data_IF_614238669765
#
_entry.id   IF_614238669765
#
_cell.length_a   1.000
_cell.length_b   1.000
_cell.length_c   1.000
_cell.angle_alpha   90.00
_cell.angle_beta   90.00
_cell.angle_gamma   90.00
#
_symmetry.space_group_name_H-M   'P 1'
#
loop_
_entity.id
_entity.type
_entity.pdbx_description
1 polymer ?
#
# COMPACT_ATOMS: atom_id res chain seq x y z
N UNK A 1 -10.28 24.34 -11.78
CA UNK A 1 -10.44 24.84 -10.42
C UNK A 1 -10.97 24.35 -9.05
N UNK A 2 -9.82 23.20 -8.51
CA UNK A 2 -9.74 22.64 -7.45
C UNK A 2 -8.72 22.61 -6.43
N UNK A 3 -7.64 23.54 -7.10
CA UNK A 3 -6.03 23.53 -6.28
C UNK A 3 -5.88 24.52 -5.31
N UNK A 4 -7.15 24.82 -4.42
CA UNK A 4 -6.64 26.60 -3.89
C UNK A 4 -6.42 26.04 -2.41
N UNK A 5 -6.75 24.39 -2.30
CA UNK A 5 -7.49 23.94 -0.99
C UNK A 5 -6.33 23.44 -0.04
N UNK A 6 -5.55 23.48 -1.13
CA UNK A 6 -3.85 22.93 -0.16
C UNK A 6 -2.91 23.89 0.30
N UNK A 7 -3.24 25.30 -0.20
CA UNK A 7 -2.14 26.33 0.48
C UNK A 7 -2.86 26.91 2.16
N UNK A 8 -3.82 26.97 2.62
CA UNK A 8 -3.99 27.38 3.79
C UNK A 8 -3.81 25.96 4.84
N UNK A 9 -3.30 24.71 4.57
CA UNK A 9 -3.08 23.85 5.43
C UNK A 9 -1.13 23.80 6.13
N UNK A 10 -1.50 23.41 6.99
CA UNK A 10 -0.07 23.58 8.09
C UNK A 10 0.63 22.35 7.35
N UNK A 11 2.25 22.40 7.25
CA UNK A 11 3.13 21.22 7.14
C UNK A 11 2.65 20.00 7.43
N UNK A 12 2.38 20.09 8.76
CA UNK A 12 1.78 18.70 9.43
C UNK A 12 0.83 18.15 8.70
N UNK A 13 -0.22 18.82 8.47
CA UNK A 13 -1.21 18.48 7.57
C UNK A 13 -1.67 18.19 6.56
N UNK A 14 -0.77 18.48 5.47
CA UNK A 14 -0.20 18.71 4.14
C UNK A 14 0.42 17.13 4.40
N UNK A 15 1.25 16.72 5.02
CA UNK A 15 2.42 15.72 4.74
C UNK A 15 1.17 14.37 5.54
N UNK A 16 0.18 14.59 6.84
CA UNK A 16 -0.50 13.65 6.99
C UNK A 16 -1.34 12.85 6.07
N UNK A 17 -1.95 13.98 5.41
CA UNK A 17 -2.86 14.11 4.29
C UNK A 17 -2.32 12.96 3.27
N UNK A 18 -1.11 13.57 2.83
CA UNK A 18 -0.39 12.81 1.73
C UNK A 18 -0.04 11.37 2.06
N UNK A 19 0.21 11.44 3.28
CA UNK A 19 0.98 9.88 3.75
C UNK A 19 -0.40 9.39 3.60
N UNK A 20 -1.53 9.47 4.15
CA UNK A 20 -2.79 8.45 4.69
C UNK A 20 -3.72 8.69 3.30
N UNK A 21 -3.48 9.15 2.12
CA UNK A 21 -4.11 8.63 1.16
C UNK A 21 -3.06 7.50 0.04
N UNK A 22 -1.58 8.06 0.20
CA UNK A 22 -0.61 6.68 -0.49
C UNK A 22 -1.11 5.02 0.65
N UNK A 23 -1.09 5.67 1.95
CA UNK A 23 -1.29 4.12 2.44
C UNK A 23 -2.80 3.35 2.41
N UNK A 24 -3.62 5.08 1.94
CA UNK A 24 -5.20 4.39 1.44
C UNK A 24 -5.15 3.50 0.21
N UNK A 25 -4.17 3.88 -0.32
CA UNK A 25 -4.33 3.62 -1.95
C UNK A 25 -3.44 1.90 -1.92
N UNK A 26 -2.66 2.02 -0.97
CA UNK A 26 -2.25 0.82 -0.80
C UNK A 26 -2.74 -0.56 0.04
N UNK A 27 -3.46 0.06 0.53
CA UNK A 27 -4.33 -0.79 1.84
C UNK A 27 -5.45 -1.63 0.99
N UNK A 28 -6.06 -1.10 -0.58
CA UNK A 28 -6.47 -0.78 -1.45
C UNK A 28 -6.46 -2.75 -1.56
N UNK A 29 -5.32 -2.56 -2.02
CA UNK A 29 -4.02 -3.76 -3.48
C UNK A 29 -4.52 -5.04 -2.13
N UNK A 30 -3.78 -4.91 -0.68
CA UNK A 30 -3.93 -5.91 -0.07
C UNK A 30 -5.39 -6.05 0.23
N UNK A 31 -6.25 -5.73 0.62
CA UNK A 31 -8.03 -5.85 0.74
C UNK A 31 -8.47 -6.42 -0.54
N UNK A 32 -8.02 -6.10 -1.74
CA UNK A 32 -8.51 -7.25 -2.73
C UNK A 32 -7.95 -8.41 -2.98
N UNK A 33 -6.08 -8.65 -3.23
CA UNK A 33 -5.91 -9.76 -2.28
C UNK A 33 -6.58 -10.39 -2.12
N UNK A 34 -6.73 -10.26 -0.35
CA UNK A 34 -7.39 -11.03 0.64
C UNK A 34 -8.67 -11.46 0.22
N UNK A 35 -9.39 -10.59 -0.43
CA UNK A 35 -10.98 -10.51 -1.05
C UNK A 35 -10.76 -11.38 -2.13
N UNK A 36 -9.95 -11.53 -3.52
CA UNK A 36 -9.59 -12.35 -4.28
C UNK A 36 -8.89 -13.97 -3.75
N UNK A 37 -8.41 -13.92 -2.88
CA UNK A 37 -7.85 -15.18 -2.42
C UNK A 37 -9.02 -16.02 -1.69
N UNK A 38 -10.01 -15.42 -0.93
CA UNK A 38 -10.92 -15.85 -0.07
C UNK A 38 -11.97 -16.75 -1.32
N UNK A 39 -12.32 -15.87 -2.33
CA UNK A 39 -13.15 -16.35 -2.98
C UNK A 39 -12.43 -17.86 -3.91
N UNK A 40 -11.42 -17.08 -4.32
CA UNK A 40 -10.18 -18.38 -5.01
C UNK A 40 -10.22 -20.14 -4.14
N UNK A 41 -10.08 -19.62 -2.68
CA UNK A 41 -9.91 -20.93 -2.08
C UNK A 41 -11.56 -21.41 -2.18
N UNK A 42 -12.55 -20.81 -1.46
CA UNK A 42 -13.70 -21.06 -1.59
C UNK A 42 -14.45 -21.82 -2.80
N UNK A 43 -13.41 -21.49 -4.12
CA UNK A 43 -14.45 -22.09 -5.04
C UNK A 43 -14.06 -23.31 -5.32
N UNK A 44 -12.65 -23.06 -4.77
CA UNK A 44 -11.60 -24.50 -5.29
C UNK A 44 -11.84 -25.41 -4.46
N UNK A 45 -12.44 -25.32 -3.07
CA UNK A 45 -12.95 -26.05 -2.10
C UNK A 45 -14.54 -26.67 -2.32
N UNK A 46 -15.00 -26.17 -3.01
CA UNK A 46 -16.18 -26.13 -3.88
C UNK A 46 -15.89 -27.24 -4.83
N UNK A 47 -14.94 -27.19 -5.93
CA UNK A 47 -14.76 -27.92 -6.69
C UNK A 47 -14.32 -29.28 -6.24
N UNK A 48 -13.40 -29.16 -5.28
CA UNK A 48 -13.11 -30.32 -5.06
C UNK A 48 -13.74 -31.73 -4.09
N UNK A 49 -14.82 -30.67 -3.57
CA UNK A 49 -15.36 -31.56 -2.73
C UNK A 49 -17.01 -31.97 -3.20
N UNK A 50 -17.05 -31.18 -4.79
CA UNK A 50 -18.19 -31.40 -5.42
C UNK A 50 -18.11 -32.60 -6.66
N UNK A 51 -16.78 -32.08 -6.98
CA UNK A 51 -16.58 -32.68 -8.50
C UNK A 51 -15.46 -33.64 -8.45
N UNK A 52 -14.23 -33.71 -7.41
CA UNK A 52 -13.02 -33.83 -7.79
C UNK A 52 -13.35 -35.30 -6.38
N UNK A 53 -13.36 -35.35 -5.00
CA UNK A 53 -13.62 -36.13 -4.72
C UNK A 53 -14.89 -37.50 -5.12
N UNK A 54 -15.88 -36.98 -5.57
CA UNK A 54 -17.10 -37.79 -6.51
C UNK A 54 -16.50 -37.93 -7.35
N UNK A 55 -15.50 -38.11 -8.36
CA UNK A 55 -15.12 -38.45 -9.33
C UNK A 55 -14.04 -39.49 -9.11
N UNK A 56 -13.89 -39.89 -7.58
CA UNK A 56 -12.84 -40.88 -6.92
C UNK A 56 -13.95 -41.95 -6.97
N UNK A 57 -14.79 -41.39 -5.48
CA UNK A 57 -16.49 -42.80 -5.47
C UNK A 57 -16.69 -43.01 -6.88
N UNK A 58 -17.51 -42.52 -7.94
CA UNK A 58 -17.99 -43.03 -9.07
C UNK A 58 -16.55 -44.10 -9.25
N UNK A 59 -15.57 -43.40 -9.79
CA UNK A 59 -13.87 -44.33 -10.07
C UNK A 59 -14.42 -46.00 -9.27
N UNK A 60 -14.68 -45.94 -7.54
CA UNK A 60 -14.52 -47.06 -6.93
C UNK A 60 -16.00 -47.85 -6.77
N UNK A 61 -16.66 -46.93 -7.34
CA UNK A 61 -18.22 -47.67 -7.59
C UNK A 61 -17.77 -48.50 -9.27
N UNK A 62 -17.33 -47.60 -10.22
CA UNK A 62 -17.13 -48.71 -11.20
C UNK A 62 -16.38 -49.85 -11.56
N UNK A 63 -14.94 -49.49 -10.40
CA UNK A 63 -14.21 -50.99 -9.98
C UNK A 63 -14.98 -52.22 -9.10
N UNK A 64 -15.85 -51.65 -8.69
CA UNK A 64 -16.60 -52.87 -7.98
C UNK A 64 -17.11 -53.14 -8.14
N UNK A 65 -18.45 -52.55 -9.15
CA UNK A 65 -19.08 -53.10 -10.32
C UNK A 65 -18.38 -54.22 -11.18
N UNK A 66 -17.30 -53.58 -11.81
CA UNK A 66 -16.48 -54.07 -12.66
C UNK A 66 -15.87 -55.70 -12.05
N UNK A 67 -15.70 -55.60 -10.72
CA UNK A 67 -15.37 -56.37 -10.24
C UNK A 67 -16.37 -57.52 -9.84
N UNK A 68 -18.07 -57.56 -9.11
CA UNK A 68 -18.90 -58.17 -8.90
C UNK A 68 -18.88 -58.80 -10.08
N UNK A 69 -19.17 -58.26 -11.69
CA UNK A 69 -19.19 -58.94 -13.29
C UNK A 69 -18.30 -59.92 -12.81
N UNK A 70 -16.92 -59.88 -12.50
CA UNK A 70 -16.13 -60.90 -12.61
C UNK A 70 -15.85 -61.91 -11.63
N UNK A 71 -16.55 -61.78 -10.85
CA UNK A 71 -17.45 -62.59 -9.50
C UNK A 71 -18.21 -63.98 -9.85
N UNK A 72 -18.95 -63.26 -10.42
CA UNK A 72 -20.31 -63.95 -11.21
C UNK A 72 -19.77 -64.73 -12.56
N UNK A 73 -18.62 -64.19 -13.33
CA UNK A 73 -18.11 -65.41 -14.46
C UNK A 73 -16.97 -66.21 -13.88
N UNK A 74 -16.34 -65.97 -11.98
CA UNK A 74 -15.82 -66.95 -11.66
C UNK A 74 -16.88 -67.80 -10.87
N UNK A 75 -17.85 -67.81 -10.35
CA UNK A 75 -19.12 -68.59 -9.39
C UNK A 75 -19.47 -69.31 -10.52
N UNK A 76 -19.64 -68.88 -11.99
CA UNK A 76 -20.33 -70.14 -12.65
C UNK A 76 -19.31 -70.85 -13.78
N UNK A 77 -18.04 -70.28 -13.56
CA UNK A 77 -17.11 -70.58 -14.92
C UNK A 77 -16.38 -71.71 -14.20
N UNK A 78 -15.78 -71.95 -12.89
CA UNK A 78 -14.79 -72.76 -11.88
C UNK A 78 -16.36 -73.88 -11.54
N UNK A 79 -15.11 -75.17 -11.70
CA UNK A 79 -15.64 -76.43 -11.57
C UNK A 79 -15.25 -76.93 -9.79
N UNK A 80 -14.46 -75.87 -9.33
CA UNK A 80 -13.93 -76.21 -7.87
C UNK A 80 -14.59 -75.05 -6.96
N UNK A 81 -15.29 -75.82 -6.42
CA UNK A 81 -16.37 -75.70 -5.13
C UNK A 81 -15.51 -74.58 -4.15
N UNK A 82 -14.59 -74.73 -3.50
CA UNK A 82 -13.77 -73.27 -2.78
C UNK A 82 -13.69 -72.59 -3.20
N UNK A 83 -13.33 -72.37 -4.81
CA UNK A 83 -13.08 -71.18 -6.06
C UNK A 83 -14.45 -70.76 -6.01
N UNK A 84 -15.26 -71.45 -5.89
CA UNK A 84 -17.45 -71.16 -6.35
C UNK A 84 -17.59 -70.40 -5.25
N UNK A 85 -17.31 -70.73 -4.04
CA UNK A 85 -17.66 -70.35 -2.90
C UNK A 85 -17.04 -68.80 -2.42
N UNK A 86 -15.74 -68.92 -2.43
CA UNK A 86 -14.69 -68.23 -2.61
C UNK A 86 -15.65 -66.56 -3.58
N UNK A 87 -15.78 -66.62 -5.05
CA UNK A 87 -15.94 -65.52 -5.43
C UNK A 87 -17.82 -65.58 -5.43
N UNK A 88 -18.48 -66.18 -4.72
CA UNK A 88 -19.79 -65.99 -4.13
C UNK A 88 -19.76 -64.85 -3.18
N UNK A 89 -18.78 -65.05 -2.44
CA UNK A 89 -18.51 -64.36 -1.19
C UNK A 89 -18.16 -63.11 -1.22
N UNK A 90 -17.08 -63.02 -2.44
CA UNK A 90 -16.00 -61.82 -2.56
C UNK A 90 -17.59 -60.83 -3.56
N UNK A 91 -18.35 -61.66 -4.45
CA UNK A 91 -19.06 -60.38 -5.04
C UNK A 91 -20.55 -60.08 -4.52
N UNK A 92 -20.96 -60.39 -3.20
CA UNK A 92 -21.56 -60.02 -2.43
C UNK A 92 -21.09 -58.85 -1.79
N UNK A 93 -19.57 -59.06 -1.41
CA UNK A 93 -18.83 -58.20 -0.81
C UNK A 93 -18.75 -56.80 -1.79
N UNK A 94 -18.30 -57.05 -2.37
CA UNK A 94 -18.52 -56.29 -4.38
C UNK A 94 -19.77 -55.11 -4.35
N UNK A 95 -20.85 -56.09 -3.94
CA UNK A 95 -22.08 -55.45 -4.47
C UNK A 95 -22.64 -54.69 -3.46
N UNK A 96 -22.07 -55.18 -2.27
CA UNK A 96 -22.55 -53.93 -0.63
C UNK A 96 -21.37 -52.95 -0.82
N UNK A 97 -19.95 -53.10 -1.65
CA UNK A 97 -18.77 -51.89 -1.76
C UNK A 97 -19.60 -51.28 -2.76
N UNK A 98 -20.33 -51.50 -3.97
CA UNK A 98 -20.78 -50.42 -4.71
C UNK A 98 -21.78 -49.57 -4.01
N UNK A 99 -22.77 -50.18 -3.45
CA UNK A 99 -23.96 -49.99 -3.08
C UNK A 99 -23.34 -47.88 -1.98
N UNK A 100 -22.31 -48.96 -1.51
CA UNK A 100 -21.61 -47.55 -0.22
C UNK A 100 -21.10 -46.18 -1.32
N UNK A 101 -20.52 -46.71 -2.30
CA UNK A 101 -19.83 -45.55 -3.29
C UNK A 101 -21.12 -44.82 -3.67
N UNK A 102 -22.42 -46.21 -4.42
CA UNK A 102 -23.78 -45.13 -4.74
C UNK A 102 -23.95 -44.23 -4.21
N UNK A 103 -24.24 -44.41 -2.59
CA UNK A 103 -24.77 -43.48 -1.58
C UNK A 103 -23.64 -42.57 -1.39
N UNK A 104 -22.57 -42.18 -1.60
CA UNK A 104 -21.66 -41.31 -0.99
C UNK A 104 -21.49 -40.66 -2.39
N UNK A 105 -21.87 -40.92 -3.49
CA UNK A 105 -21.84 -40.27 -4.81
C UNK A 105 -23.67 -39.16 -4.71
N UNK A 106 -24.36 -40.06 -4.28
CA UNK A 106 -25.64 -39.46 -3.66
C UNK A 106 -25.69 -38.24 -3.55
N UNK A 107 -25.07 -37.75 -1.95
CA UNK A 107 -24.89 -36.97 -1.12
C UNK A 107 -24.16 -36.12 -1.84
N UNK A 108 -22.95 -36.00 -2.88
CA UNK A 108 -22.39 -35.07 -3.37
C UNK A 108 -22.86 -34.42 -4.32
N UNK A 109 -24.16 -34.86 -4.90
CA UNK A 109 -24.90 -34.38 -6.25
C UNK A 109 -25.32 -32.96 -6.52
N UNK A 110 -24.55 -32.05 -6.75
CA UNK A 110 -25.59 -30.71 -6.83
C UNK A 110 -25.81 -30.53 -7.92
N UNK A 111 -25.72 -30.75 -9.35
CA UNK A 111 -26.27 -30.39 -10.67
C UNK A 111 -27.50 -30.82 -11.36
N UNK A 112 -27.94 -30.73 -11.73
CA UNK A 112 -29.48 -31.36 -12.11
C UNK A 112 -28.76 -32.87 -13.56
N UNK A 113 -28.15 -32.07 -14.09
CA UNK A 113 -27.47 -33.55 -15.04
C UNK A 113 -26.67 -35.12 -14.36
N UNK A 114 -26.29 -34.67 -12.79
CA UNK A 114 -26.08 -35.58 -12.48
C UNK A 114 -26.91 -35.83 -11.41
N UNK A 115 -27.60 -35.78 -10.92
CA UNK A 115 -28.55 -36.21 -10.27
C UNK A 115 -29.81 -37.40 -11.38
N UNK A 116 -30.21 -36.85 -12.82
CA UNK A 116 -30.59 -37.60 -14.06
C UNK A 116 -29.96 -38.62 -14.27
N UNK A 117 -28.75 -38.33 -14.75
CA UNK A 117 -27.63 -39.86 -14.75
C UNK A 117 -27.64 -40.23 -13.55
N UNK A 118 -27.06 -40.18 -12.41
CA UNK A 118 -27.45 -41.26 -10.82
C UNK A 118 -29.10 -41.70 -11.55
N UNK A 119 -30.14 -41.09 -11.45
CA UNK A 119 -31.26 -41.80 -11.14
C UNK A 119 -31.23 -42.81 -12.18
N UNK A 120 -31.15 -42.60 -13.68
CA UNK A 120 -30.98 -43.67 -14.69
C UNK A 120 -30.21 -45.19 -14.35
N UNK A 121 -28.86 -44.33 -13.51
CA UNK A 121 -27.93 -45.81 -12.99
C UNK A 121 -28.55 -46.35 -11.95
N UNK A 122 -29.30 -46.05 -10.56
CA UNK A 122 -30.55 -46.35 -9.99
C UNK A 122 -31.49 -47.20 -10.81
N UNK A 123 -31.91 -46.56 -11.55
CA UNK A 123 -33.30 -47.44 -12.15
C UNK A 123 -32.60 -48.74 -13.24
N UNK A 124 -31.68 -48.68 -13.90
CA UNK A 124 -30.85 -50.00 -14.74
C UNK A 124 -29.93 -51.06 -13.86
N UNK A 125 -29.96 -50.57 -12.62
CA UNK A 125 -29.29 -51.56 -11.86
C UNK A 125 -29.77 -52.18 -11.36
N UNK A 126 -31.24 -52.37 -10.61
CA UNK A 126 -32.15 -52.87 -9.78
C UNK A 126 -32.12 -54.23 -11.20
N UNK A 127 -32.61 -54.19 -11.92
CA UNK A 127 -32.64 -55.44 -13.46
C UNK A 127 -31.55 -56.01 -13.46
N UNK A 128 -29.95 -55.11 -13.53
CA UNK A 128 -28.81 -56.19 -13.62
C UNK A 128 -28.52 -56.72 -11.67
N UNK A 129 -28.65 -56.37 -10.72
CA UNK A 129 -28.63 -57.27 -9.65
C UNK A 129 -29.48 -58.33 -9.74
N UNK A 130 -31.07 -58.16 -9.92
CA UNK A 130 -31.90 -59.42 -9.89
C UNK A 130 -31.01 -60.39 -11.26
N UNK A 131 -30.67 -60.30 -12.20
CA UNK A 131 -29.99 -61.19 -13.05
C UNK A 131 -28.83 -61.65 -12.56
N UNK A 132 -28.04 -60.75 -12.09
CA UNK A 132 -26.33 -61.26 -11.46
C UNK A 132 -26.50 -62.10 -10.35
N UNK A 133 -27.42 -62.18 -9.26
CA UNK A 133 -28.08 -63.13 -8.21
C UNK A 133 -28.45 -64.57 -8.41
N UNK A 134 -29.61 -64.47 -9.89
CA UNK A 134 -30.24 -65.70 -10.32
C UNK A 134 -29.06 -66.18 -10.95
N UNK A 135 -27.96 -65.71 -11.33
CA UNK A 135 -27.07 -66.48 -12.43
C UNK A 135 -26.17 -67.07 -11.10
N UNK A 136 -26.04 -66.24 -10.35
CA UNK A 136 -24.96 -67.08 -9.09
C UNK A 136 -25.65 -68.17 -8.36
N UNK A 137 -26.72 -67.97 -8.05
CA UNK A 137 -27.70 -68.59 -7.64
C UNK A 137 -27.92 -69.98 -8.08
N UNK A 138 -28.27 -70.03 -9.54
CA UNK A 138 -27.90 -71.04 -10.11
C UNK A 138 -27.00 -71.66 -10.73
N UNK A 139 -25.77 -71.09 -11.02
CA UNK A 139 -24.14 -71.45 -11.63
C UNK A 139 -23.49 -71.73 -10.66
N UNK A 140 -23.69 -71.13 -9.56
CA UNK A 140 -22.64 -71.82 -8.53
C UNK A 140 -22.56 -73.29 -7.77
N UNK A 141 -22.21 -74.02 -8.98
CA UNK A 141 -22.34 -75.28 -9.04
C UNK A 141 -21.06 -76.06 -9.55
N UNK A 142 -20.50 -77.70 -9.70
CA UNK A 142 -19.66 -78.25 -9.88
C UNK A 142 -20.60 -78.88 -11.38
N UNK A 143 -21.94 -78.89 -11.81
CA UNK A 143 -22.49 -79.85 -12.51
C UNK A 143 -22.23 -78.93 -13.97
N UNK A 144 -21.31 -79.37 -15.13
CA UNK A 144 -20.66 -79.00 -16.12
C UNK A 144 -22.27 -78.40 -17.03
N UNK A 145 -23.34 -79.27 -17.01
CA UNK A 145 -24.02 -78.84 -17.97
C UNK A 145 -24.87 -77.49 -17.59
N UNK A 146 -25.14 -77.32 -16.34
CA UNK A 146 -25.36 -76.12 -15.82
C UNK A 146 -25.05 -74.95 -15.70
N UNK A 147 -23.36 -75.27 -15.62
CA UNK A 147 -22.53 -74.02 -15.98
C UNK A 147 -22.57 -73.36 -16.93
N UNK A 148 -22.21 -74.78 -17.88
CA UNK A 148 -22.60 -74.37 -19.52
C UNK A 148 -23.81 -73.37 -19.83
N UNK A 149 -25.31 -74.05 -19.49
CA UNK A 149 -26.50 -73.07 -19.44
C UNK A 149 -26.27 -71.69 -18.97
N UNK A 150 -25.48 -71.32 -17.82
CA UNK A 150 -25.77 -70.13 -16.74
C UNK A 150 -24.32 -69.24 -17.77
N UNK A 151 -23.33 -69.75 -17.46
CA UNK A 151 -22.27 -69.14 -18.39
C UNK A 151 -22.86 -68.61 -20.43
N UNK A 152 -24.02 -68.99 -20.57
CA UNK A 152 -24.58 -68.61 -21.88
C UNK A 152 -25.22 -67.41 -21.65
N UNK A 153 -26.35 -67.33 -19.95
CA UNK A 153 -26.88 -66.27 -19.83
C UNK A 153 -26.07 -65.14 -19.51
N UNK A 154 -25.11 -65.38 -18.82
CA UNK A 154 -24.19 -64.29 -18.27
C UNK A 154 -23.58 -63.14 -19.74
N UNK A 155 -23.32 -63.99 -21.26
CA UNK A 155 -23.01 -63.55 -22.09
C UNK A 155 -24.06 -62.89 -22.76
N UNK A 156 -25.26 -63.89 -22.93
CA UNK A 156 -26.55 -63.42 -23.85
C UNK A 156 -27.14 -62.22 -23.23
N UNK A 157 -27.28 -62.33 -21.73
CA UNK A 157 -28.06 -60.95 -20.72
C UNK A 157 -28.00 -60.43 -19.47
N UNK A 158 -26.47 -60.98 -18.77
CA UNK A 158 -25.78 -59.72 -18.11
C UNK A 158 -24.93 -59.34 -18.78
N UNK A 159 -24.38 -59.47 -19.77
CA UNK A 159 -23.34 -59.08 -20.43
C UNK A 159 -23.74 -57.21 -20.84
N UNK A 160 -25.01 -57.65 -22.16
CA UNK A 160 -25.56 -56.61 -22.32
C UNK A 160 -26.16 -55.48 -21.11
N UNK A 161 -27.18 -56.20 -20.29
CA UNK A 161 -26.86 -55.45 -18.98
C UNK A 161 -26.07 -54.80 -18.10
N UNK A 162 -24.66 -55.26 -17.86
CA UNK A 162 -23.48 -54.76 -17.63
C UNK A 162 -23.12 -53.18 -18.37
N UNK A 163 -23.03 -53.10 -19.82
CA UNK A 163 -22.66 -52.50 -20.71
C UNK A 163 -23.78 -51.28 -20.49
N UNK A 164 -25.13 -51.60 -20.35
CA UNK A 164 -25.78 -50.02 -19.79
C UNK A 164 -25.39 -49.56 -18.65
N UNK A 165 -25.42 -50.40 -17.56
CA UNK A 165 -25.16 -49.60 -16.21
C UNK A 165 -23.91 -49.07 -16.36
N UNK A 166 -22.91 -49.98 -16.33
CA UNK A 166 -21.23 -48.83 -16.89
C UNK A 166 -20.98 -48.48 -17.99
N UNK A 167 -21.86 -47.71 -19.14
CA UNK A 167 -21.90 -46.69 -19.69
C UNK A 167 -22.64 -45.39 -19.12
N UNK A 168 -23.94 -45.71 -18.53
CA UNK A 168 -24.46 -44.84 -17.52
C UNK A 168 -23.45 -43.84 -15.81
N UNK A 169 -22.55 -44.88 -15.49
CA UNK A 169 -21.46 -45.01 -14.49
C UNK A 169 -20.25 -44.02 -15.16
N UNK A 170 -19.96 -44.17 -16.78
CA UNK A 170 -18.91 -43.52 -17.48
C UNK A 170 -19.69 -42.10 -17.59
N UNK A 171 -21.00 -42.06 -17.96
CA UNK A 171 -21.84 -40.94 -18.52
C UNK A 171 -21.33 -39.65 -17.57
N UNK A 172 -22.10 -40.01 -16.26
CA UNK A 172 -21.54 -39.63 -14.37
C UNK A 172 -20.60 -39.34 -14.77
N UNK A 173 -19.47 -39.90 -14.80
CA UNK A 173 -18.19 -39.25 -14.38
C UNK A 173 -17.57 -38.51 -15.59
N UNK A 174 -18.23 -38.52 -16.40
CA UNK A 174 -17.91 -37.50 -17.38
C UNK A 174 -18.73 -36.25 -17.32
N UNK A 175 -19.57 -36.46 -16.69
CA UNK A 175 -20.26 -35.60 -16.61
C UNK A 175 -19.35 -34.13 -15.16
N UNK A 176 -19.29 -35.07 -14.35
CA UNK A 176 -18.13 -34.75 -13.32
C UNK A 176 -16.67 -34.49 -13.77
N UNK A 177 -16.16 -34.73 -14.75
CA UNK A 177 -15.24 -34.53 -15.47
C UNK A 177 -15.36 -33.30 -16.04
N UNK A 178 -15.87 -32.71 -16.95
CA UNK A 178 -16.09 -31.44 -17.63
C UNK A 178 -16.26 -30.28 -16.84
N UNK A 179 -17.40 -31.06 -15.60
CA UNK A 179 -17.88 -30.17 -14.70
C UNK A 179 -16.25 -29.21 -13.82
N UNK A 180 -15.52 -30.22 -13.35
CA UNK A 180 -14.37 -29.67 -13.39
C UNK A 180 -13.58 -29.07 -13.71
N UNK A 181 -13.31 -29.30 -15.29
CA UNK A 181 -12.62 -28.61 -15.98
C UNK A 181 -12.93 -27.13 -16.63
N UNK A 182 -14.63 -27.22 -16.89
CA UNK A 182 -15.21 -26.00 -16.86
C UNK A 182 -14.81 -24.64 -15.43
N UNK A 183 -14.54 -25.29 -14.03
CA UNK A 183 -14.03 -24.68 -12.88
C UNK A 183 -12.89 -24.44 -12.65
N UNK A 184 -12.25 -25.21 -13.55
CA UNK A 184 -10.64 -25.21 -13.33
C UNK A 184 -10.44 -23.78 -14.52
N UNK A 185 -11.03 -23.62 -15.71
CA UNK A 185 -10.60 -22.54 -16.76
C UNK A 185 -11.37 -21.28 -15.98
N UNK A 186 -12.66 -21.25 -15.09
CA UNK A 186 -13.14 -20.08 -14.55
C UNK A 186 -12.00 -19.82 -13.13
N UNK A 187 -11.32 -20.36 -12.61
CA UNK A 187 -10.40 -19.84 -11.72
C UNK A 187 -9.36 -19.35 -12.31
N UNK A 188 -8.83 -19.72 -13.56
CA UNK A 188 -7.39 -19.30 -14.24
C UNK A 188 -7.72 -17.94 -14.91
N UNK A 189 -8.96 -17.75 -15.11
CA UNK A 189 -9.61 -16.70 -15.78
C UNK A 189 -9.20 -15.71 -14.41
N UNK A 190 -10.33 -15.83 -13.21
CA UNK A 190 -10.51 -15.41 -12.08
C UNK A 190 -8.77 -14.76 -11.42
N UNK A 191 -8.00 -15.58 -11.72
CA UNK A 191 -6.71 -15.96 -11.21
C UNK A 191 -5.61 -14.57 -12.36
N UNK A 192 -6.40 -14.37 -13.40
CA UNK A 192 -5.30 -13.24 -14.17
C UNK A 192 -6.11 -12.30 -14.23
N UNK A 193 -7.01 -12.43 -13.76
CA UNK A 193 -8.00 -11.12 -13.33
C UNK A 193 -7.79 -10.55 -11.99
N UNK A 194 -7.18 -11.16 -10.99
CA UNK A 194 -6.74 -10.48 -9.97
C UNK A 194 -5.23 -9.70 -9.77
N UNK A 195 -4.56 -10.96 -10.55
CA UNK A 195 -3.53 -10.02 -11.06
C UNK A 195 -3.07 -9.00 -11.33
N UNK A 196 -3.77 -8.52 -12.66
CA UNK A 196 -3.98 -7.28 -13.56
C UNK A 196 -4.44 -6.44 -12.48
N UNK A 197 -5.33 -6.58 -11.79
CA UNK A 197 -6.01 -5.73 -10.81
C UNK A 197 -5.13 -5.27 -9.82
N UNK A 198 -4.34 -6.10 -9.19
CA UNK A 198 -3.23 -5.95 -8.25
C UNK A 198 -2.16 -5.32 -8.96
N UNK A 199 -1.30 -5.37 -9.88
CA UNK A 199 -0.57 -4.96 -10.89
C UNK A 199 -1.24 -3.32 -11.10
N UNK A 200 -2.07 -3.01 -11.54
CA UNK A 200 -2.78 -1.69 -11.91
C UNK A 200 -2.72 -1.07 -10.60
N UNK A 201 -3.18 -1.61 -9.58
CA UNK A 201 -3.26 -0.79 -8.18
C UNK A 201 -1.66 -0.62 -7.44
N UNK A 202 -1.16 -1.29 -7.93
CA UNK A 202 0.31 -1.55 -7.48
C UNK A 202 0.82 0.30 -8.49
N UNK A 203 0.97 0.21 -9.60
CA UNK A 203 1.35 1.05 -10.79
C UNK A 203 0.30 2.62 -10.10
N UNK A 204 -0.83 2.76 -10.17
CA UNK A 204 -1.17 3.54 -9.58
C UNK A 204 -0.75 4.10 -7.84
N UNK A 205 -0.31 3.36 -6.89
CA UNK A 205 0.17 3.81 -5.89
C UNK A 205 1.46 4.16 -5.80
N UNK A 206 2.52 4.19 -6.84
CA UNK A 206 3.77 4.16 -7.20
C UNK A 206 3.60 5.74 -8.03
N UNK A 207 2.18 6.09 -8.97
CA UNK A 207 2.12 7.28 -9.76
C UNK A 207 1.62 8.09 -8.73
N UNK A 208 0.62 7.80 -7.30
CA UNK A 208 0.51 8.75 -6.47
C UNK A 208 1.39 9.36 -5.59
N UNK A 209 2.01 8.26 -5.22
CA UNK A 209 3.46 8.58 -4.37
C UNK A 209 4.22 9.53 -4.75
N UNK A 210 4.12 9.53 -6.13
CA UNK A 210 5.45 10.06 -6.84
C UNK A 210 4.88 11.52 -6.96
N UNK A 211 3.83 11.98 -7.54
CA UNK A 211 2.59 13.17 -7.12
C UNK A 211 2.54 13.42 -5.83
N UNK A 212 2.65 13.19 -5.02
CA UNK A 212 2.73 13.33 -3.55
C UNK A 212 4.19 14.02 -3.17
N UNK A 213 4.96 12.96 -3.37
CA UNK A 213 6.72 13.37 -3.12
C UNK A 213 6.85 14.91 -3.94
N UNK A 214 6.48 15.04 -4.65
CA UNK A 214 6.70 16.13 -6.24
C UNK A 214 5.97 17.28 -5.60
N UNK A 215 5.04 17.35 -4.98
CA UNK A 215 4.02 18.53 -4.43
C UNK A 215 4.75 18.81 -2.70
N UNK A 216 5.14 18.10 -2.10
CA UNK A 216 6.09 17.92 -1.17
C UNK A 216 7.61 18.86 -1.56
N UNK A 217 7.61 18.04 -2.38
CA UNK A 217 9.07 18.96 -2.86
C UNK A 217 9.53 20.69 -3.04
N UNK A 218 7.87 20.79 -3.84
CA UNK A 218 7.99 22.20 -4.64
C UNK A 218 7.36 22.72 -3.75
N UNK A 219 6.78 22.25 -2.45
CA UNK A 219 5.87 23.21 -1.76
C UNK A 219 6.39 23.42 -0.35
N UNK A 220 7.46 22.74 0.04
CA UNK A 220 8.28 22.68 1.36
C UNK A 220 9.89 22.86 0.95
N UNK A 221 10.54 21.58 0.55
CA UNK A 221 11.56 22.05 0.40
C UNK A 221 12.31 22.82 -0.34
N UNK A 222 11.66 23.45 -1.56
CA UNK A 222 12.57 24.53 -2.50
C UNK A 222 12.49 25.67 -1.94
N UNK A 223 11.36 26.32 -1.25
CA UNK A 223 11.04 27.45 -0.42
C UNK A 223 12.42 27.35 0.96
N UNK A 224 12.33 26.12 1.29
CA UNK A 224 12.98 25.81 2.81
C UNK A 224 14.48 26.24 1.75
N UNK A 225 15.49 25.92 0.80
CA UNK A 225 16.55 25.44 0.42
C UNK A 225 16.96 27.80 0.11
N UNK A 226 15.71 27.65 -0.77
CA UNK A 226 15.85 29.62 -0.95
C UNK A 226 15.86 30.01 0.28
N UNK A 227 15.16 30.21 1.21
CA UNK A 227 15.78 30.62 2.26
C UNK A 227 16.93 30.39 3.25
N UNK A 228 17.48 29.59 3.06
CA UNK A 228 18.52 29.23 3.59
C UNK A 228 19.62 29.76 2.94
N UNK A 229 19.74 29.95 1.00
CA UNK A 229 20.53 30.50 0.62
C UNK A 229 20.35 32.17 1.17
N UNK A 230 19.39 32.58 1.30
CA UNK A 230 18.82 34.19 1.65
C UNK A 230 19.49 34.40 2.91
N UNK A 231 19.55 33.57 3.77
CA UNK A 231 20.13 33.62 4.70
C UNK A 231 21.59 33.89 4.86
N UNK A 232 21.94 33.08 4.32
CA UNK A 232 23.80 32.89 4.13
C UNK A 232 24.63 34.29 3.29
N UNK A 233 23.36 34.49 2.63
CA UNK A 233 24.33 35.83 2.01
C UNK A 233 23.51 37.19 2.86
N UNK A 234 22.73 36.93 3.96
CA UNK A 234 22.55 37.92 4.39
C UNK A 234 23.62 37.97 6.20
N UNK A 235 24.13 36.43 6.27
CA UNK A 235 24.93 36.74 7.45
C UNK A 235 26.55 37.07 6.56
N UNK A 236 26.60 37.26 5.49
CA UNK A 236 27.65 38.02 4.86
C UNK A 236 27.87 38.98 4.41
N UNK A 237 26.55 40.15 4.96
CA UNK A 237 26.67 41.29 5.00
C UNK A 237 25.35 41.63 4.17
N UNK A 238 24.70 40.94 2.77
CA UNK A 238 23.68 41.13 2.12
C UNK A 238 22.66 41.81 2.76
N UNK A 239 22.28 42.85 3.05
CA UNK A 239 20.69 43.29 3.83
C UNK A 239 20.02 43.60 2.72
N UNK A 240 20.02 44.27 1.80
CA UNK A 240 19.27 44.58 0.54
C UNK A 240 18.88 43.80 -0.24
N UNK A 241 19.33 42.60 -0.50
CA UNK A 241 18.61 41.68 -1.31
C UNK A 241 16.91 40.93 -0.80
N UNK A 242 16.32 41.19 -1.37
CA UNK A 242 15.06 40.71 -1.28
C UNK A 242 14.87 39.09 -0.68
N UNK A 243 14.26 38.12 0.22
CA UNK A 243 13.52 37.32 0.41
C UNK A 243 12.82 36.73 -0.80
N UNK A 244 12.80 35.31 -1.03
CA UNK A 244 12.11 34.61 -1.78
C UNK A 244 10.14 34.78 -1.27
N UNK A 245 9.54 34.64 -2.76
CA UNK A 245 8.07 35.10 -2.25
C UNK A 245 7.60 33.49 -1.77
N UNK A 246 6.53 33.28 -1.59
CA UNK A 246 6.08 32.40 -0.66
C UNK A 246 4.56 32.61 -0.52
N UNK A 247 3.51 31.50 -1.85
CA UNK A 247 2.23 31.95 -1.67
C UNK A 247 1.50 31.37 -0.94
N UNK A 248 1.88 30.08 -0.22
CA UNK A 248 1.08 29.62 0.82
C UNK A 248 1.07 30.43 1.93
N UNK A 249 -0.41 29.91 3.22
CA UNK A 249 -0.20 30.56 4.43
C UNK A 249 0.43 29.36 5.43
N UNK A 250 1.50 28.67 5.25
CA UNK A 250 2.13 27.78 6.25
C UNK A 250 2.90 27.95 6.98
N UNK A 251 4.20 27.05 7.51
CA UNK A 251 5.07 27.40 8.84
C UNK A 251 6.72 28.34 7.62
N UNK A 252 5.97 27.91 6.37
CA UNK A 252 7.51 28.53 5.74
C UNK A 252 7.38 29.94 5.17
N UNK A 253 5.52 30.51 5.06
CA UNK A 253 5.66 31.83 4.93
C UNK A 253 5.97 32.85 6.08
N UNK A 254 5.37 31.99 7.20
CA UNK A 254 5.60 32.41 8.63
C UNK A 254 7.13 32.88 8.71
N UNK A 255 8.04 31.98 8.64
CA UNK A 255 9.65 32.36 8.79
C UNK A 255 10.29 32.69 8.00
N UNK A 256 9.68 33.00 5.98
CA UNK A 256 9.90 33.82 5.19
C UNK A 256 10.04 35.38 5.70
N UNK A 257 8.79 35.59 6.25
CA UNK A 257 8.40 36.74 6.69
C UNK A 257 9.08 37.21 8.05
N UNK A 258 9.08 36.17 9.11
CA UNK A 258 9.79 36.62 10.40
C UNK A 258 11.60 36.93 9.65
N UNK A 259 12.01 36.13 9.18
CA UNK A 259 13.63 36.60 8.24
C UNK A 259 13.72 37.94 7.57
N UNK A 260 12.54 38.28 6.97
CA UNK A 260 12.38 39.88 5.98
C UNK A 260 12.35 40.73 7.36
N UNK A 261 11.64 40.66 8.25
CA UNK A 261 11.61 41.82 9.34
C UNK A 261 12.50 41.66 10.10
N UNK A 262 13.45 40.89 10.17
CA UNK A 262 14.80 40.84 10.71
C UNK A 262 15.80 41.57 10.06
N UNK A 263 15.85 41.28 8.58
CA UNK A 263 16.79 42.32 8.06
C UNK A 263 16.37 43.18 7.46
N UNK A 264 15.10 43.52 7.43
CA UNK A 264 14.62 45.18 7.63
C UNK A 264 15.11 46.14 8.84
N UNK A 265 14.68 45.23 9.92
CA UNK A 265 15.12 45.89 10.78
C UNK A 265 16.84 45.71 11.67
N UNK A 266 17.43 45.44 10.83
CA UNK A 266 19.03 45.62 10.75
C UNK A 266 19.30 46.57 9.95
N UNK A 267 18.57 46.30 8.55
CA UNK A 267 19.15 47.20 7.67
C UNK A 267 19.04 48.63 7.88
N UNK A 268 17.86 48.71 8.76
CA UNK A 268 17.59 49.92 9.50
C UNK A 268 18.49 50.48 10.34
N UNK A 269 18.80 49.82 11.41
CA UNK A 269 19.74 49.98 12.84
C UNK A 269 21.20 50.23 11.82
N UNK A 270 22.13 49.66 10.85
CA UNK A 270 23.09 49.40 10.37
C UNK A 270 23.20 50.65 9.92
N UNK A 271 21.97 51.26 8.52
CA UNK A 271 22.23 52.71 8.03
C UNK A 271 21.89 53.64 8.68
N UNK A 272 21.08 53.52 9.78
CA UNK A 272 21.20 55.15 10.67
C UNK A 272 22.61 54.96 11.51
N UNK A 273 22.84 53.63 12.06
CA UNK A 273 24.04 54.09 12.81
C UNK A 273 25.22 54.15 11.85
N UNK A 274 25.67 54.14 10.67
CA UNK A 274 26.00 54.38 9.87
C UNK A 274 26.12 55.99 9.39
N UNK A 275 24.81 56.28 9.49
CA UNK A 275 24.14 57.65 9.21
C UNK A 275 25.26 58.57 10.63
N UNK A 276 24.31 57.91 11.64
CA UNK A 276 25.00 58.71 12.80
C UNK A 276 26.72 59.06 12.82
N UNK A 277 27.49 58.20 12.88
CA UNK A 277 29.22 58.06 12.84
C UNK A 277 29.56 59.02 11.96
N UNK A 278 28.92 59.12 10.74
CA UNK A 278 29.96 59.65 9.68
C UNK A 278 29.14 61.25 9.85
N UNK A 279 28.34 61.58 10.43
CA UNK A 279 27.79 62.99 10.51
C UNK A 279 28.60 63.92 11.65
N UNK A 280 28.73 62.86 12.93
CA UNK A 280 29.75 62.88 14.21
C UNK A 280 31.47 62.88 13.64
N UNK A 281 31.88 62.44 12.21
CA UNK A 281 33.03 62.48 11.51
C UNK A 281 33.48 63.56 11.31
N UNK A 282 31.78 64.37 10.62
CA UNK A 282 32.32 65.58 9.43
C UNK A 282 31.55 67.04 11.11
N UNK A 283 31.88 66.31 12.06
CA UNK A 283 31.79 67.33 13.05
C UNK A 283 30.21 67.81 13.58
N UNK A 284 29.43 67.08 12.99
CA UNK A 284 28.05 67.61 13.75
C UNK A 284 27.53 66.91 15.15
N UNK A 285 27.50 67.01 15.73
CA UNK A 285 27.79 66.07 17.26
C UNK A 285 26.31 66.57 17.45
N UNK A 286 25.43 67.19 17.19
CA UNK A 286 23.88 68.08 17.55
C UNK A 286 23.27 66.30 16.87
N UNK A 287 23.49 65.97 15.96
CA UNK A 287 22.61 64.96 15.24
C UNK A 287 21.98 64.02 16.60
N UNK A 288 20.86 63.04 16.35
CA UNK A 288 19.77 62.19 16.51
C UNK A 288 19.59 61.08 15.59
N UNK A 289 19.28 59.81 16.40
CA UNK A 289 18.53 59.13 15.02
C UNK A 289 16.85 59.71 14.93
N UNK A 290 16.95 59.38 13.69
CA UNK A 290 15.13 58.95 13.55
C UNK A 290 14.38 57.87 13.92
N UNK A 291 15.35 56.97 13.87
CA UNK A 291 14.46 55.24 13.87
C UNK A 291 14.49 55.00 15.57
N UNK A 292 14.67 55.44 16.53
CA UNK A 292 14.33 54.84 18.12
C UNK A 292 13.75 53.86 18.47
N UNK A 293 12.96 53.77 18.16
CA UNK A 293 11.76 52.49 18.11
C UNK A 293 12.30 51.26 17.39
N UNK A 294 13.19 51.55 16.70
CA UNK A 294 14.01 50.12 15.38
C UNK A 294 14.89 49.51 17.06
N UNK A 295 15.98 50.32 17.77
CA UNK A 295 17.11 49.70 18.50
C UNK A 295 16.41 49.39 20.04
N UNK A 296 15.42 48.01 19.47
CA UNK A 296 14.93 47.22 20.85
C UNK A 296 15.87 46.10 21.59
N UNK A 297 15.86 46.08 22.77
CA UNK A 297 16.52 44.97 23.25
C UNK A 297 18.22 45.31 23.10
N UNK A 298 19.01 44.30 22.47
CA UNK A 298 20.89 44.89 22.28
C UNK A 298 20.73 45.62 21.73
N UNK A 299 20.10 45.80 20.52
CA UNK A 299 20.29 47.11 19.77
C UNK A 299 20.53 48.28 20.14
N UNK A 300 19.50 48.56 22.10
CA UNK A 300 19.78 49.92 22.54
C UNK A 300 20.90 50.35 23.25
N UNK A 301 21.73 49.41 23.55
CA UNK A 301 23.03 49.50 23.72
C UNK A 301 24.24 49.74 23.16
N UNK A 302 23.92 50.25 21.97
CA UNK A 302 24.75 50.14 20.45
C UNK A 302 24.48 52.11 20.22
N UNK A 303 22.90 51.92 20.67
CA UNK A 303 22.37 53.60 20.56
C UNK A 303 22.55 54.46 21.70
N UNK A 304 22.42 53.92 22.78
CA UNK A 304 23.47 54.47 24.10
C UNK A 304 24.95 54.69 24.01
N UNK A 305 25.63 53.74 23.62
CA UNK A 305 27.06 53.73 23.45
C UNK A 305 26.78 55.09 22.66
N UNK A 306 27.04 55.21 21.37
CA UNK A 306 26.53 56.28 20.30
C UNK A 306 26.28 57.50 20.88
N UNK A 307 25.13 58.08 21.41
CA UNK A 307 25.14 58.77 22.13
C UNK A 307 25.76 59.34 23.12
N UNK A 308 26.25 58.32 23.92
CA UNK A 308 27.35 58.61 24.88
C UNK A 308 28.32 59.21 24.70
N UNK A 309 29.36 58.40 23.47
CA UNK A 309 30.64 58.83 22.26
C UNK A 309 30.32 60.50 22.32
N UNK A 310 28.89 60.52 21.62
CA UNK A 310 28.58 61.62 21.03
C UNK A 310 28.63 62.98 21.91
N UNK A 311 28.44 63.45 23.03
CA UNK A 311 28.05 63.70 24.08
C UNK A 311 29.54 63.82 24.79
N UNK A 312 30.42 63.22 24.57
CA UNK A 312 31.68 62.95 25.24
C UNK A 312 32.41 63.98 24.32
N UNK A 313 32.21 63.70 22.84
CA UNK A 313 32.99 64.47 22.24
C UNK A 313 32.49 66.20 22.07
N UNK A 314 31.43 66.37 22.33
CA UNK A 314 30.94 67.55 22.20
C UNK A 314 31.45 68.40 23.79
N UNK A 315 31.58 67.87 24.47
CA UNK A 315 31.98 68.03 26.24
C UNK A 315 33.31 68.44 26.13
N UNK A 316 33.85 67.70 25.02
CA UNK A 316 35.32 67.92 25.12
C UNK A 316 36.05 69.12 24.26
N UNK A 317 34.90 69.15 22.92
CA UNK A 317 35.42 70.20 22.05
C UNK A 317 34.91 71.71 22.63
N UNK A 318 33.78 71.79 23.41
CA UNK A 318 33.51 72.89 24.25
C UNK A 318 34.80 73.16 25.20
N UNK A 319 35.74 72.00 25.94
CA UNK A 319 36.36 72.69 26.65
C UNK A 319 37.78 73.06 26.17
N UNK A 320 37.66 72.26 24.84
CA UNK A 320 38.93 73.21 23.93
C UNK A 320 38.84 74.56 23.56
N UNK A 321 37.87 75.03 23.14
CA UNK A 321 37.11 75.78 23.16
C UNK A 321 37.26 77.13 24.05
N UNK A 322 36.77 76.72 25.26
CA UNK A 322 36.91 77.83 26.21
C UNK A 322 38.53 78.06 26.49
N UNK A 323 39.12 76.69 26.56
CA UNK A 323 40.32 76.69 26.76
C UNK A 323 41.00 77.72 26.01
N UNK A 324 41.11 77.26 24.72
CA UNK A 324 41.80 78.26 23.39
C UNK A 324 40.96 79.87 23.32
N UNK A 325 40.08 80.49 24.01
CA UNK A 325 39.60 81.47 24.47
C UNK A 325 40.46 82.14 25.76
N UNK A 326 40.54 81.52 26.67
CA UNK A 326 41.60 81.54 27.81
C UNK A 326 42.90 82.40 27.42
N UNK A 327 43.58 81.39 26.39
CA UNK A 327 44.59 81.68 26.14
C UNK A 327 45.06 82.02 25.05
N UNK A 328 44.10 82.91 24.25
CA UNK A 328 43.96 84.03 23.32
C UNK A 328 44.48 85.19 24.09
N UNK A 329 42.48 85.24 25.56
CA UNK A 329 42.87 86.52 26.59
C UNK A 329 43.90 86.93 27.07
N UNK A 330 44.99 85.51 26.98
CA UNK A 330 45.70 85.95 27.98
C UNK A 330 47.22 86.06 27.13
N UNK A 331 46.58 86.00 25.54
CA UNK A 331 47.66 86.33 25.22
C UNK A 331 47.84 87.58 24.54
N UNK A 332 46.51 87.94 24.80
CA UNK A 332 46.26 89.50 24.43
C UNK A 332 46.52 90.32 25.29
N UNK A 333 46.60 90.01 26.63
CA UNK A 333 47.01 90.64 28.15
C UNK A 333 48.62 90.71 28.08
N UNK A 334 49.37 89.34 27.68
CA UNK A 334 50.79 89.78 27.46
C UNK A 334 51.23 90.44 26.66
N UNK A 335 50.64 90.93 25.34
CA UNK A 335 50.70 91.85 24.67
C UNK A 335 50.94 93.33 25.21
N UNK A 336 49.81 93.48 25.63
CA UNK A 336 49.30 94.74 26.40
C UNK A 336 50.32 94.97 27.29
N UNK A 337 50.72 93.94 28.24
CA UNK A 337 51.72 94.14 29.43
C UNK A 337 53.34 94.69 28.31
N UNK A 338 53.83 93.33 27.87
CA UNK A 338 54.68 93.96 26.65
C UNK A 338 55.12 95.36 26.22
N UNK A 339 53.58 95.73 26.01
CA UNK A 339 53.72 97.16 25.24
C UNK A 339 54.19 97.61 26.43
N UNK A 340 53.23 98.22 27.74
CA UNK A 340 53.23 99.22 28.53
C UNK A 340 54.94 99.16 29.24
N UNK A 341 55.25 97.67 29.46
CA UNK A 341 57.12 97.51 29.38
C UNK A 341 57.84 98.61 28.63
N UNK A 342 57.03 98.26 27.37
CA UNK A 342 58.09 98.92 26.02
C UNK A 342 58.56 100.52 26.58
N UNK A 343 56.89 100.85 26.62
CA UNK A 343 56.65 102.74 26.88
C UNK A 343 57.31 103.18 27.80
N UNK A 344 57.48 102.14 29.17
CA UNK A 344 57.88 102.67 30.62
C UNK A 344 59.29 102.71 30.68
N UNK A 345 59.82 102.40 29.37
CA UNK A 345 61.16 101.53 29.48
C UNK A 345 62.17 103.42 28.34
N UNK A 346 61.59 103.61 27.64
CA UNK A 346 61.55 104.92 26.94
C UNK A 346 61.84 106.14 27.73
#
# INVERSE_FOLDING_TARGET
MKMKKGHELKIRERLSKSYLQVIFIASISAIVGIIALLVMTRMYNNALNNYGFSQGDIGKAMTAFSGARSEVRAAVGYMDEDIISDAKDTYYTRKDSFQQYLDDIESSMVTQAGKDAYNQIVKDLDGYWDLSDQLIEEGSTTDQEISKKVQRREADELGPAYQVVYNDLKNLMNIYVQKGDQIESVLAVMEIIAVIIMIAVIILSILSGRRYGNQIADGISKPLQQISERLKTFAEGDLDSEFPEHDAKDEVAEMIETARKMADNLNVIISDSGKLLNEMADGNFAVATEHEERYTGKFNDLLVGIRNMNRKIDESLRQVEETAEQVSLGSGNMAEAAQSLAEGAT
#
